data_IF_524726542217
#
_entry.id   IF_524726542217
#
_cell.length_a   1.000
_cell.length_b   1.000
_cell.length_c   1.000
_cell.angle_alpha   90.00
_cell.angle_beta   90.00
_cell.angle_gamma   90.00
#
_symmetry.space_group_name_H-M   'P 1'
#
loop_
_entity.id
_entity.type
_entity.pdbx_description
1 polymer ?
#
# COMPACT_ATOMS: atom_id res chain seq x y z
N UNK A 1 47.79 -12.66 22.75
CA UNK A 1 46.82 -11.22 21.71
C UNK A 1 45.57 -10.83 22.36
N UNK A 2 45.38 -10.13 22.06
CA UNK A 2 44.28 -8.76 22.64
C UNK A 2 42.75 -9.70 21.92
N UNK A 3 41.96 -9.42 23.17
CA UNK A 3 40.58 -10.27 22.36
C UNK A 3 40.43 -9.47 20.69
N UNK A 4 40.50 -8.18 21.04
CA UNK A 4 40.27 -7.28 20.00
C UNK A 4 41.35 -8.05 18.35
N UNK A 5 42.64 -8.80 18.64
CA UNK A 5 43.87 -9.04 17.74
C UNK A 5 42.64 -9.99 17.05
N UNK A 6 41.63 -11.23 18.28
CA UNK A 6 41.36 -12.20 17.57
C UNK A 6 40.12 -12.02 16.68
N UNK A 7 39.25 -11.21 17.31
CA UNK A 7 38.45 -10.86 16.39
C UNK A 7 38.48 -10.53 15.01
N UNK A 8 39.72 -9.46 14.83
CA UNK A 8 39.98 -9.08 13.40
C UNK A 8 41.11 -10.30 12.51
N UNK A 9 41.49 -10.92 13.29
CA UNK A 9 42.30 -12.73 12.69
C UNK A 9 40.93 -13.23 11.95
N UNK A 10 40.01 -13.05 13.00
CA UNK A 10 38.74 -14.21 12.64
C UNK A 10 37.74 -13.46 10.87
N UNK A 11 37.58 -12.14 11.21
CA UNK A 11 37.26 -11.24 10.19
C UNK A 11 37.93 -11.01 8.96
N UNK A 12 39.02 -11.12 9.05
CA UNK A 12 40.31 -11.72 7.80
C UNK A 12 39.96 -13.45 7.47
N UNK A 13 40.10 -14.46 8.08
CA UNK A 13 39.67 -15.58 7.85
C UNK A 13 38.24 -16.05 7.10
N UNK A 14 37.71 -15.07 7.39
CA UNK A 14 35.89 -15.26 7.05
C UNK A 14 36.18 -14.52 5.73
N UNK A 15 36.62 -13.32 5.06
CA UNK A 15 36.92 -12.60 4.31
C UNK A 15 38.26 -13.53 3.16
N UNK A 16 38.90 -14.52 3.83
CA UNK A 16 39.75 -15.80 2.53
C UNK A 16 39.17 -16.48 1.73
N UNK A 17 39.82 -17.04 0.18
CA UNK A 17 38.52 -18.20 -0.06
C UNK A 17 38.90 -19.43 0.62
N UNK A 18 39.34 -19.64 1.21
CA UNK A 18 39.52 -20.97 2.04
C UNK A 18 38.04 -21.66 2.33
N UNK A 19 38.25 -23.09 2.45
CA UNK A 19 37.24 -23.97 2.47
C UNK A 19 36.26 -23.80 4.03
N UNK A 20 37.00 -23.24 4.96
CA UNK A 20 36.47 -23.08 5.81
C UNK A 20 35.50 -21.69 5.52
N UNK A 21 35.58 -20.51 5.01
CA UNK A 21 34.90 -19.54 5.12
C UNK A 21 33.88 -19.66 4.32
N UNK A 22 33.80 -20.65 3.25
CA UNK A 22 32.74 -21.32 2.58
C UNK A 22 31.71 -21.60 3.09
N UNK A 23 32.40 -22.55 4.16
CA UNK A 23 31.61 -23.46 4.66
C UNK A 23 30.45 -22.42 5.74
N UNK A 24 31.65 -21.26 6.68
CA UNK A 24 30.69 -20.44 7.14
C UNK A 24 30.21 -19.69 6.74
N UNK A 25 30.55 -18.96 5.73
CA UNK A 25 29.68 -18.42 5.03
C UNK A 25 27.82 -19.09 4.66
N UNK A 26 28.07 -20.15 4.35
CA UNK A 26 26.72 -21.14 3.68
C UNK A 26 26.15 -21.57 5.08
N UNK A 27 26.61 -21.77 6.69
CA UNK A 27 26.37 -21.65 8.13
C UNK A 27 25.50 -20.68 8.36
N UNK A 28 26.35 -19.47 7.96
CA UNK A 28 25.40 -17.85 8.10
C UNK A 28 24.15 -17.98 7.36
N UNK A 29 24.32 -17.47 6.41
CA UNK A 29 23.40 -18.00 5.50
C UNK A 29 21.66 -19.08 5.96
N UNK A 30 22.17 -19.85 6.47
CA UNK A 30 21.61 -21.09 7.12
C UNK A 30 20.72 -20.31 7.90
N UNK A 31 21.09 -19.84 8.85
CA UNK A 31 21.09 -19.36 10.56
C UNK A 31 20.00 -18.32 9.85
N UNK A 32 20.57 -17.14 9.01
CA UNK A 32 19.77 -16.32 9.10
C UNK A 32 18.58 -16.03 8.25
N UNK A 33 18.53 -17.22 7.70
CA UNK A 33 17.32 -17.56 6.08
C UNK A 33 17.96 -17.03 4.98
N UNK A 34 19.03 -16.40 4.95
CA UNK A 34 19.54 -15.97 3.39
C UNK A 34 20.24 -16.74 2.14
N UNK A 35 20.04 -16.61 0.83
CA UNK A 35 20.50 -17.37 -0.63
C UNK A 35 21.45 -18.08 -0.22
N UNK A 36 21.61 -19.46 0.69
CA UNK A 36 22.34 -20.39 1.24
C UNK A 36 23.63 -20.98 -0.46
N UNK A 37 23.02 -20.99 -1.74
CA UNK A 37 23.63 -21.78 -2.72
C UNK A 37 23.86 -20.38 -3.43
N UNK A 38 25.25 -20.53 -4.22
CA UNK A 38 26.10 -19.25 -5.12
C UNK A 38 24.62 -19.19 -6.24
N UNK A 39 23.91 -18.29 -6.20
CA UNK A 39 22.63 -18.08 -7.48
C UNK A 39 23.03 -17.00 -7.88
N UNK A 40 22.74 -17.27 -9.45
CA UNK A 40 23.44 -16.30 -10.02
C UNK A 40 22.23 -14.87 -10.02
N UNK A 41 22.96 -13.93 -10.36
CA UNK A 41 22.41 -12.15 -10.33
C UNK A 41 21.28 -12.39 -10.74
N UNK A 42 20.58 -12.81 -11.60
CA UNK A 42 19.16 -12.63 -12.07
C UNK A 42 18.85 -13.52 -11.55
N UNK A 43 18.80 -14.69 -10.73
CA UNK A 43 18.13 -15.58 -10.05
C UNK A 43 17.87 -15.16 -8.42
N UNK A 44 18.62 -13.98 -7.99
CA UNK A 44 18.74 -12.98 -6.94
C UNK A 44 17.46 -12.18 -6.67
N UNK A 45 17.43 -11.35 -8.41
CA UNK A 45 15.99 -10.32 -8.82
C UNK A 45 14.89 -11.24 -7.90
N UNK A 46 14.26 -12.66 -8.17
CA UNK A 46 13.30 -13.09 -7.86
C UNK A 46 13.21 -13.24 -6.09
N UNK A 47 14.35 -13.54 -5.47
CA UNK A 47 14.15 -13.03 -4.00
C UNK A 47 13.67 -11.79 -3.25
N UNK A 48 14.65 -10.92 -4.25
CA UNK A 48 14.60 -9.71 -3.79
C UNK A 48 12.77 -9.03 -4.34
N UNK A 49 12.44 -9.79 -5.72
CA UNK A 49 10.91 -9.26 -5.95
C UNK A 49 9.90 -10.11 -4.88
N UNK A 50 9.97 -11.35 -4.05
CA UNK A 50 9.37 -11.55 -3.13
C UNK A 50 9.63 -10.71 -1.90
N UNK A 51 10.68 -10.37 -1.74
CA UNK A 51 11.16 -9.66 -0.09
C UNK A 51 10.19 -8.72 -0.21
N UNK A 52 10.00 -7.72 -1.12
CA UNK A 52 9.44 -6.67 -1.14
C UNK A 52 7.80 -6.55 -1.49
N UNK A 53 6.91 -5.27 -0.97
CA UNK A 53 5.72 -5.86 -1.36
C UNK A 53 5.43 -5.63 -2.62
N UNK A 54 4.66 -6.26 -3.02
CA UNK A 54 4.40 -6.00 -5.05
C UNK A 54 3.73 -4.69 -5.04
N UNK A 55 3.81 -4.07 -5.94
CA UNK A 55 3.95 -2.25 -6.32
C UNK A 55 2.46 -2.37 -6.50
N UNK A 56 1.00 -3.48 -7.22
CA UNK A 56 0.21 -3.51 -7.30
C UNK A 56 -0.96 -3.28 -5.55
N UNK A 57 0.04 -3.67 -4.82
CA UNK A 57 -0.45 -4.09 -3.19
C UNK A 57 0.11 -3.30 -2.12
N UNK A 58 0.94 -1.68 -2.41
CA UNK A 58 1.19 -0.84 -1.88
C UNK A 58 0.18 -0.02 -1.37
N UNK A 59 -0.07 0.51 -0.30
CA UNK A 59 -0.56 1.33 0.38
C UNK A 59 -0.71 2.48 -0.73
N UNK A 60 0.11 3.29 -0.94
CA UNK A 60 0.33 4.44 -1.42
C UNK A 60 -0.61 4.14 -3.15
N UNK A 61 -0.47 3.03 -3.43
CA UNK A 61 -1.22 2.77 -4.87
C UNK A 61 -2.76 2.31 -4.75
N UNK A 62 -3.38 1.47 -3.80
CA UNK A 62 -4.11 0.75 -3.86
C UNK A 62 -5.55 2.06 -3.15
N UNK A 63 -4.53 2.67 -1.84
CA UNK A 63 -5.43 3.64 -1.18
C UNK A 63 -5.61 5.30 -1.71
N UNK A 64 -4.93 5.30 -3.33
CA UNK A 64 -4.39 6.71 -3.88
C UNK A 64 -5.95 7.48 -3.81
N UNK A 65 -7.34 6.87 -4.23
CA UNK A 65 -8.41 7.87 -3.86
C UNK A 65 -8.84 7.50 -2.73
N UNK A 66 -9.31 8.59 -1.82
CA UNK A 66 -10.03 7.96 -0.26
C UNK A 66 -10.82 7.61 -0.74
N UNK A 67 -11.94 7.25 0.74
CA UNK A 67 -13.06 6.53 0.59
C UNK A 67 -14.20 7.48 0.19
N UNK A 68 -14.86 8.08 -0.73
CA UNK A 68 -15.67 9.04 -1.59
C UNK A 68 -17.08 8.44 -1.27
N UNK A 69 -17.38 7.35 -1.33
CA UNK A 69 -18.30 6.90 -1.35
C UNK A 69 -18.72 6.97 0.46
N UNK A 70 -18.13 6.40 1.25
CA UNK A 70 -18.60 6.25 2.26
C UNK A 70 -18.19 7.32 2.72
N UNK A 71 -17.68 8.55 2.86
CA UNK A 71 -17.19 9.78 2.80
C UNK A 71 -19.06 10.58 2.67
N UNK A 72 -19.14 10.10 1.66
CA UNK A 72 -20.43 10.73 0.90
C UNK A 72 -22.03 10.24 1.84
N UNK A 73 -21.93 9.52 1.92
CA UNK A 73 -23.27 8.73 2.46
C UNK A 73 -23.20 8.72 3.97
N UNK A 74 -22.45 8.71 4.64
CA UNK A 74 -21.97 8.98 6.20
C UNK A 74 -22.66 10.36 6.44
N UNK A 75 -22.08 11.57 5.28
CA UNK A 75 -22.24 12.71 5.55
C UNK A 75 -23.76 13.28 5.28
N UNK A 76 -24.35 12.39 4.47
CA UNK A 76 -26.00 12.47 4.03
C UNK A 76 -26.67 11.69 5.22
N UNK A 77 -26.10 10.62 5.86
CA UNK A 77 -27.07 10.34 6.59
C UNK A 77 -27.03 11.06 7.97
N UNK A 78 -25.35 11.89 8.57
CA UNK A 78 -25.53 13.08 9.38
C UNK A 78 -26.70 13.97 9.06
N UNK A 79 -26.45 14.71 7.90
CA UNK A 79 -27.61 15.80 8.19
C UNK A 79 -29.04 14.86 7.86
N UNK A 80 -29.19 14.11 7.66
CA UNK A 80 -30.77 13.50 7.61
C UNK A 80 -30.70 13.18 9.24
N UNK A 81 -30.09 12.93 10.05
CA UNK A 81 -30.02 13.06 11.40
C UNK A 81 -30.14 14.14 12.39
N UNK A 82 -29.85 15.37 11.19
CA UNK A 82 -29.67 16.92 11.68
C UNK A 82 -28.26 17.18 12.61
N UNK A 83 -27.26 16.00 12.84
CA UNK A 83 -26.11 16.37 13.27
C UNK A 83 -24.83 17.07 12.57
N UNK A 84 -24.96 17.02 11.27
CA UNK A 84 -24.28 18.02 10.33
C UNK A 84 -25.28 18.27 9.49
N UNK A 85 -24.86 19.92 8.78
CA UNK A 85 -25.50 20.72 8.08
C UNK A 85 -24.59 21.30 7.06
N UNK A 86 -25.14 20.47 5.97
CA UNK A 86 -24.66 21.18 4.60
C UNK A 86 -25.10 21.85 3.32
N UNK A 87 -24.16 23.15 3.53
CA UNK A 87 -24.68 24.21 3.20
C UNK A 87 -25.09 24.08 1.44
N UNK A 88 -24.29 23.49 0.92
CA UNK A 88 -24.00 23.12 -0.58
C UNK A 88 -25.29 22.17 -0.77
N UNK A 89 -26.12 21.47 -0.40
CA UNK A 89 -26.92 20.83 -0.62
C UNK A 89 -28.17 21.26 -0.28
N UNK A 90 -28.60 22.04 0.30
CA UNK A 90 -29.12 22.77 0.68
C UNK A 90 -29.48 24.08 -0.04
N UNK A 91 -28.67 24.57 -0.63
CA UNK A 91 -28.58 25.46 -1.68
C UNK A 91 -28.87 24.97 -2.92
N UNK A 92 -28.16 23.39 -3.16
CA UNK A 92 -28.91 23.08 -4.51
C UNK A 92 -30.21 22.48 -4.64
N UNK A 93 -31.00 22.19 -3.54
CA UNK A 93 -32.57 22.11 -2.98
C UNK A 93 -33.38 23.12 -3.38
N UNK A 94 -32.78 24.11 -2.99
CA UNK A 94 -33.11 25.52 -3.20
C UNK A 94 -33.78 26.09 -4.68
N UNK A 95 -33.08 25.71 -5.19
CA UNK A 95 -32.30 25.96 -6.44
C UNK A 95 -33.43 24.91 -7.05
N UNK A 96 -33.30 24.19 -7.11
CA UNK A 96 -34.19 23.06 -7.44
C UNK A 96 -35.77 23.32 -7.46
N UNK A 97 -36.31 23.67 -6.19
CA UNK A 97 -37.61 24.39 -5.77
C UNK A 97 -38.12 25.96 -6.31
N UNK A 98 -36.86 26.47 -6.81
CA UNK A 98 -36.90 27.83 -7.42
C UNK A 98 -37.23 27.55 -9.11
N UNK A 99 -36.28 26.62 -9.72
CA UNK A 99 -36.29 25.60 -10.94
C UNK A 99 -37.91 24.85 -10.69
N UNK A 100 -38.57 24.38 -10.44
CA UNK A 100 -39.85 23.71 -10.31
C UNK A 100 -40.92 24.90 -10.57
N UNK A 101 -40.83 25.81 -9.67
CA UNK A 101 -41.57 27.17 -9.65
C UNK A 101 -41.51 27.57 -10.94
N UNK A 102 -40.82 27.76 -11.58
CA UNK A 102 -40.51 28.37 -12.83
C UNK A 102 -41.26 27.14 -13.95
N UNK A 103 -41.67 26.07 -13.21
CA UNK A 103 -41.50 25.08 -14.76
C UNK A 103 -40.80 24.29 -15.16
N UNK A 104 -39.21 24.61 -14.75
CA UNK A 104 -37.95 23.85 -15.59
C UNK A 104 -37.48 22.76 -14.90
N UNK A 105 -38.80 21.85 -14.73
CA UNK A 105 -38.35 21.00 -13.27
C UNK A 105 -37.52 19.76 -14.65
N UNK A 106 -36.39 19.30 -14.01
CA UNK A 106 -35.78 17.92 -14.61
C UNK A 106 -36.73 17.06 -14.97
N UNK A 107 -36.83 16.95 -15.95
CA UNK A 107 -37.99 15.60 -16.85
C UNK A 107 -37.03 14.16 -16.57
N UNK A 108 -37.81 13.19 -16.09
CA UNK A 108 -37.48 11.71 -15.88
C UNK A 108 -36.70 11.42 -17.55
N UNK A 109 -35.63 10.90 -17.38
CA UNK A 109 -34.88 10.24 -18.91
C UNK A 109 -36.26 8.81 -19.08
N UNK A 110 -36.55 8.58 -20.13
CA UNK A 110 -37.78 8.04 -20.70
C UNK A 110 -37.27 7.00 -20.26
N UNK A 111 -36.42 6.13 -20.45
CA UNK A 111 -35.52 4.86 -19.96
C UNK A 111 -36.14 4.08 -18.75
N UNK A 112 -36.68 4.79 -17.74
CA UNK A 112 -36.92 3.91 -16.08
C UNK A 112 -38.27 2.96 -16.21
N UNK A 113 -38.52 2.49 -17.48
CA UNK A 113 -39.81 2.09 -16.85
C UNK A 113 -39.76 0.55 -17.94
N UNK A 114 -38.83 -0.27 -17.74
CA UNK A 114 -38.37 -1.56 -17.81
C UNK A 114 -38.29 -3.04 -16.59
#
# INVERSE_FOLDING_TARGET
>A
MSKTTKFFTYSRALAAPTDYAKRMRHLKYSIFGEVRRDTSEKSREVVAMFSRNPYDQRREIVEYYPAHEETSKLMKLLRDYGLYRDEHEDFKEEMARLRALRGKVRFRRRYDKS
#
